data_IF_268425492661
#
_entry.id   IF_268425492661
#
_cell.length_a   1.000
_cell.length_b   1.000
_cell.length_c   1.000
_cell.angle_alpha   90.00
_cell.angle_beta   90.00
_cell.angle_gamma   90.00
#
_symmetry.space_group_name_H-M   'P 1'
#
loop_
_entity.id
_entity.type
_entity.pdbx_description
1 polymer ?
#
# COMPACT_ATOMS: atom_id res chain seq x y z
N UNK A 1 -28.03 -3.32 2.81
CA UNK A 1 -26.48 -2.46 2.83
C UNK A 1 -25.39 -3.90 2.93
N UNK A 2 -24.51 -4.06 2.29
CA UNK A 2 -23.98 -5.13 2.08
C UNK A 2 -23.53 -5.08 3.76
N UNK A 3 -23.17 -5.89 4.30
CA UNK A 3 -22.34 -5.88 6.29
C UNK A 3 -21.07 -6.04 5.55
N UNK A 4 -20.26 -4.57 5.66
CA UNK A 4 -18.80 -4.69 5.70
C UNK A 4 -18.34 -5.08 6.70
N UNK A 5 -17.63 -6.01 6.54
CA UNK A 5 -16.64 -6.42 7.95
C UNK A 5 -15.68 -5.23 8.82
N UNK A 6 -16.15 -5.40 10.14
CA UNK A 6 -14.95 -4.28 10.69
C UNK A 6 -13.75 -4.18 10.33
N UNK A 7 -12.72 -5.56 10.01
CA UNK A 7 -11.76 -5.22 9.16
C UNK A 7 -11.64 -4.34 7.96
N UNK A 8 -12.76 -4.32 7.45
CA UNK A 8 -12.72 -3.95 5.76
C UNK A 8 -13.26 -2.73 6.12
N UNK A 9 -13.92 -2.00 6.90
CA UNK A 9 -14.52 -0.54 7.27
C UNK A 9 -13.24 0.22 7.43
N UNK A 10 -11.94 -0.73 8.47
CA UNK A 10 -10.77 0.28 8.78
C UNK A 10 -9.79 0.44 7.33
N UNK A 11 -9.84 -1.09 6.70
CA UNK A 11 -9.24 -1.02 5.34
C UNK A 11 -9.50 0.43 4.36
N UNK A 12 -11.17 0.25 4.65
CA UNK A 12 -11.29 1.42 3.95
C UNK A 12 -10.99 3.03 4.14
N UNK A 13 -11.03 2.81 5.39
CA UNK A 13 -10.96 4.00 6.16
C UNK A 13 -9.58 4.10 5.93
N UNK A 14 -8.75 3.73 6.13
CA UNK A 14 -7.28 4.17 5.92
C UNK A 14 -7.11 4.36 4.38
N UNK A 15 -7.65 3.71 3.71
CA UNK A 15 -7.32 3.94 2.11
C UNK A 15 -7.99 5.12 1.60
N UNK A 16 -9.48 5.73 2.55
CA UNK A 16 -9.72 7.38 1.74
C UNK A 16 -8.59 8.70 2.59
N UNK A 17 -7.91 8.11 3.62
CA UNK A 17 -7.07 8.87 3.31
C UNK A 17 -5.19 8.96 2.80
N UNK A 18 -5.24 7.94 2.02
CA UNK A 18 -4.18 7.58 0.82
C UNK A 18 -4.83 7.23 -0.31
N UNK A 19 -5.56 7.76 -1.07
CA UNK A 19 -6.57 7.18 -2.38
C UNK A 19 -5.38 7.28 -3.57
N UNK A 20 -4.17 8.25 -3.57
CA UNK A 20 -3.10 8.10 -4.61
C UNK A 20 -2.06 7.12 -4.15
N UNK A 21 -2.23 5.79 -3.12
CA UNK A 21 -1.19 5.14 -2.82
C UNK A 21 -1.68 3.72 -2.52
N UNK A 22 -0.89 2.45 -3.60
CA UNK A 22 -1.68 1.48 -3.62
C UNK A 22 -1.38 0.49 -1.57
N UNK A 23 -2.23 0.59 -0.93
CA UNK A 23 -2.20 0.39 0.26
C UNK A 23 -1.65 -1.53 0.91
N UNK A 24 -0.96 -1.03 0.82
CA UNK A 24 -0.24 -2.54 1.47
C UNK A 24 -0.45 -2.52 2.98
N UNK A 25 -1.88 -3.53 3.16
CA UNK A 25 -2.43 -3.84 4.11
C UNK A 25 -2.25 -5.03 5.26
N UNK A 26 -1.41 -4.51 6.21
CA UNK A 26 -0.96 -5.62 7.04
C UNK A 26 -1.79 -6.76 7.77
N UNK A 27 -2.05 -8.44 7.19
CA UNK A 27 -2.93 -8.56 7.67
C UNK A 27 -1.93 -10.44 7.83
N UNK A 28 -1.42 -10.89 9.02
CA UNK A 28 -0.62 -11.98 9.25
C UNK A 28 0.73 -11.94 9.13
N UNK A 29 0.96 -12.73 8.24
CA UNK A 29 2.42 -13.03 7.26
C UNK A 29 2.19 -12.09 6.05
N UNK A 30 1.03 -11.59 5.54
CA UNK A 30 1.07 -10.62 4.22
C UNK A 30 0.84 -9.26 4.32
N UNK A 31 1.18 -8.99 3.49
CA UNK A 31 0.18 -7.51 2.77
C UNK A 31 -0.73 -7.61 1.53
N UNK A 32 -1.66 -7.35 2.12
CA UNK A 32 -3.03 -7.76 0.96
C UNK A 32 -3.45 -6.11 0.40
N UNK A 33 -4.08 -6.72 -0.65
CA UNK A 33 -4.36 -5.34 -1.54
C UNK A 33 -5.68 -5.50 -1.85
N UNK A 34 -6.89 -4.42 -1.58
CA UNK A 34 -8.36 -4.83 -2.33
C UNK A 34 -9.06 -3.90 -2.98
N UNK A 35 -9.91 -4.35 -3.83
CA UNK A 35 -10.63 -3.79 -4.65
C UNK A 35 -9.48 -3.21 -5.70
N UNK A 36 -9.70 -2.04 -6.49
CA UNK A 36 -8.84 -1.44 -7.29
C UNK A 36 -7.03 -1.93 -7.15
N UNK A 37 -6.52 -1.39 -5.83
CA UNK A 37 -5.29 -1.41 -5.56
C UNK A 37 -4.80 -3.03 -5.60
N UNK A 38 -5.81 -4.01 -5.41
CA UNK A 38 -5.89 -5.72 -6.10
C UNK A 38 -5.57 -5.74 -7.17
N UNK A 39 -6.34 -5.06 -8.11
CA UNK A 39 -6.44 -5.45 -9.44
C UNK A 39 -5.19 -5.13 -10.37
N UNK A 40 -4.25 -3.03 -9.80
CA UNK A 40 -3.64 -2.64 -10.49
C UNK A 40 -2.33 -3.51 -10.46
N UNK A 41 -1.67 -4.08 -8.09
CA UNK A 41 -0.91 -4.39 -8.12
C UNK A 41 -0.79 -5.95 -8.47
N UNK A 42 -1.77 -6.32 -8.91
CA UNK A 42 -1.94 -8.16 -9.26
C UNK A 42 -1.38 -7.85 -10.69
N UNK A 43 -2.09 -6.34 -11.67
CA UNK A 43 -1.40 -6.13 -13.06
C UNK A 43 0.64 -5.60 -13.55
N UNK A 44 0.50 -5.29 -12.49
CA UNK A 44 1.76 -4.88 -12.13
C UNK A 44 3.04 -5.30 -11.89
N UNK A 45 2.95 -6.36 -10.64
CA UNK A 45 3.72 -7.41 -10.51
C UNK A 45 3.68 -8.19 -10.53
N UNK A 46 2.47 -8.78 -11.88
CA UNK A 46 1.98 -10.30 -12.22
C UNK A 46 2.01 -11.41 -11.10
N UNK A 47 1.27 -10.94 -10.20
CA UNK A 47 1.05 -12.01 -8.70
C UNK A 47 -0.76 -12.27 -9.34
N UNK A 48 -1.13 -13.51 -8.78
CA UNK A 48 -2.11 -14.07 -8.69
C UNK A 48 -3.40 -12.95 -7.97
N UNK A 49 -4.02 -12.69 -8.77
CA UNK A 49 -5.97 -11.69 -8.28
C UNK A 49 -6.66 -12.94 -7.72
N UNK A 50 -6.92 -12.57 -6.57
CA UNK A 50 -7.88 -13.21 -5.99
C UNK A 50 -9.11 -12.90 -5.25
N UNK A 51 -10.07 -13.74 -4.95
CA UNK A 51 -11.36 -12.75 -4.31
C UNK A 51 -11.28 -13.22 -3.25
N UNK A 52 -11.82 -12.25 -2.10
CA UNK A 52 -12.40 -12.48 -0.41
C UNK A 52 -13.86 -12.77 -0.43
N UNK A 53 -14.21 -13.52 0.80
CA UNK A 53 -15.91 -13.81 0.51
C UNK A 53 -16.21 -14.31 -0.37
N UNK A 54 -15.35 -15.44 -1.67
CA UNK A 54 -16.25 -15.72 -2.63
C UNK A 54 -17.62 -16.07 -2.95
N UNK A 55 -17.71 -16.55 -1.88
CA UNK A 55 -19.51 -17.14 -1.60
C UNK A 55 -20.31 -15.92 -1.47
N UNK A 56 -20.19 -14.87 -1.60
CA UNK A 56 -21.00 -13.24 -0.62
C UNK A 56 -21.59 -13.47 -2.81
N UNK A 57 -22.38 -12.40 -2.78
CA UNK A 57 -23.22 -12.11 -3.84
C UNK A 57 -21.76 -10.31 -4.61
N UNK A 58 -21.33 -9.91 -3.76
CA UNK A 58 -20.36 -9.37 -3.87
C UNK A 58 -18.89 -9.39 -3.35
N UNK A 59 -18.09 -10.37 -4.61
CA UNK A 59 -17.01 -11.43 -3.65
C UNK A 59 -15.87 -9.66 -3.80
N UNK A 60 -14.84 -9.12 -2.90
CA UNK A 60 -13.82 -8.36 -2.81
C UNK A 60 -12.33 -9.03 -4.16
N UNK A 61 -12.22 -8.61 -4.92
CA UNK A 61 -10.86 -8.66 -5.35
C UNK A 61 -9.72 -8.16 -4.62
N UNK A 62 -8.71 -9.13 -4.45
CA UNK A 62 -7.94 -9.32 -3.18
C UNK A 62 -6.23 -9.91 -3.92
N UNK A 63 -5.34 -9.33 -3.60
CA UNK A 63 -4.23 -10.02 -4.18
C UNK A 63 -2.72 -9.49 -3.11
N UNK A 64 -2.12 -9.99 -2.58
CA UNK A 64 -0.88 -10.14 -1.55
C UNK A 64 0.42 -10.74 -1.81
N UNK A 65 0.99 -9.87 -0.85
CA UNK A 65 2.66 -10.51 -1.12
C UNK A 65 3.19 -10.76 0.28
N UNK A 66 4.32 -11.89 0.30
CA UNK A 66 4.61 -12.25 1.96
C UNK A 66 5.54 -11.17 2.03
N UNK A 67 5.67 -10.50 3.68
CA UNK A 67 6.02 -9.36 4.34
C UNK A 67 7.26 -9.19 3.72
N UNK A 68 7.67 -10.40 4.45
CA UNK A 68 9.51 -10.82 4.08
C UNK A 68 10.02 -10.46 2.71
N UNK A 69 9.29 -10.76 1.40
CA UNK A 69 9.59 -9.92 0.64
C UNK A 69 9.07 -9.21 -0.03
N UNK A 70 8.57 -8.24 0.54
CA UNK A 70 7.96 -7.17 0.11
C UNK A 70 8.17 -6.02 -0.66
N UNK A 71 9.46 -6.01 0.12
CA UNK A 71 10.80 -4.47 -0.39
C UNK A 71 10.85 -4.93 -1.38
N UNK A 72 11.05 -5.91 -2.44
CA UNK A 72 11.29 -6.40 -3.81
C UNK A 72 10.09 -6.18 -5.02
N UNK A 73 8.62 -6.46 -4.40
CA UNK A 73 7.67 -5.83 -4.62
C UNK A 73 6.97 -4.53 -4.77
N UNK A 74 7.56 -3.69 -3.80
CA UNK A 74 7.12 -2.24 -3.39
C UNK A 74 8.17 -1.84 -4.79
N UNK A 75 9.53 -2.14 -4.78
CA UNK A 75 11.01 -1.68 -5.30
C UNK A 75 10.12 -1.76 -7.19
N UNK A 76 9.78 -2.43 -7.50
CA UNK A 76 9.40 -2.67 -8.81
C UNK A 76 7.85 -1.94 -8.86
N UNK A 77 6.88 -1.96 -8.13
CA UNK A 77 6.01 -0.87 -7.91
C UNK A 77 6.50 0.39 -8.14
N UNK A 78 7.59 0.94 -7.06
CA UNK A 78 7.90 2.41 -7.00
C UNK A 78 8.90 3.05 -8.62
N UNK A 79 9.46 2.06 -8.80
CA UNK A 79 10.09 1.87 -10.58
C UNK A 79 9.22 1.98 -11.18
N UNK A 80 7.61 1.65 -11.56
CA UNK A 80 6.98 2.04 -12.17
C UNK A 80 6.15 3.14 -11.89
N UNK A 81 6.54 3.97 -10.75
CA UNK A 81 6.05 5.48 -10.77
C UNK A 81 4.64 5.31 -9.50
N UNK A 82 4.49 3.98 -8.82
CA UNK A 82 3.77 3.99 -8.09
C UNK A 82 3.94 4.14 -6.97
N UNK A 83 2.63 4.64 -6.33
CA UNK A 83 3.07 5.27 -4.18
C UNK A 83 2.52 4.31 -3.19
N UNK A 84 3.15 3.47 -2.55
CA UNK A 84 2.96 2.64 -1.34
C UNK A 84 2.51 3.03 -0.35
N UNK A 85 1.13 2.97 0.48
CA UNK A 85 1.10 3.21 1.89
C UNK A 85 1.75 1.90 3.01
N UNK A 86 2.35 1.87 3.25
CA UNK A 86 2.48 0.37 4.08
C UNK A 86 1.97 0.46 5.36
N UNK A 87 0.72 -0.28 5.45
CA UNK A 87 0.05 -0.36 6.87
C UNK A 87 0.35 -1.36 7.83
N UNK A 88 0.74 -1.06 8.95
CA UNK A 88 0.95 -2.12 10.20
C UNK A 88 -0.25 -2.62 10.94
N UNK A 89 -0.19 -3.44 12.10
CA UNK A 89 -0.58 -4.08 12.94
C UNK A 89 0.20 -3.38 14.07
N UNK A 90 -0.33 -2.49 15.03
CA UNK A 90 0.17 -1.77 16.15
C UNK A 90 0.27 -2.50 17.29
N UNK A 91 -0.59 -3.45 17.29
CA UNK A 91 -0.78 -4.82 18.62
C UNK A 91 -1.04 -6.18 18.29
N UNK A 92 -0.35 -6.71 18.76
CA UNK A 92 0.27 -8.00 18.98
C UNK A 92 -1.76 -8.36 18.67
N UNK A 93 -1.62 -8.98 17.64
CA UNK A 93 -3.02 -10.13 17.25
C UNK A 93 -3.50 -11.50 18.66
N UNK A 94 -2.48 -11.71 19.15
CA UNK A 94 -2.66 -12.58 20.10
C UNK A 94 -2.60 -11.94 21.65
N UNK A 95 -2.84 -11.07 21.61
CA UNK A 95 -2.74 -10.21 23.11
C UNK A 95 -4.49 -8.99 23.13
N UNK A 96 -4.71 -9.08 22.02
CA UNK A 96 -5.65 -8.53 21.52
C UNK A 96 -7.09 -8.80 21.27
N UNK A 97 -8.17 -8.47 22.56
CA UNK A 97 -9.71 -9.10 22.66
C UNK A 97 -10.55 -8.30 21.23
N UNK A 98 -10.26 -8.48 20.21
CA UNK A 98 -11.18 -7.77 19.23
C UNK A 98 -10.21 -8.22 18.05
N UNK A 99 -10.51 -6.55 17.06
CA UNK A 99 -10.02 -6.39 15.82
C UNK A 99 -8.75 -5.34 16.11
N UNK A 100 -7.44 -5.56 15.67
CA UNK A 100 -6.20 -5.17 15.74
C UNK A 100 -6.45 -3.88 15.28
N UNK A 101 -6.08 -2.46 15.56
CA UNK A 101 -5.93 -1.15 15.39
C UNK A 101 -4.50 -1.76 14.28
N UNK A 102 -5.07 -0.93 12.97
CA UNK A 102 -3.68 -0.93 12.02
C UNK A 102 -3.23 0.65 11.34
N UNK A 103 -2.29 0.88 11.26
CA UNK A 103 -1.86 2.62 10.84
C UNK A 103 -1.06 1.98 10.18
N UNK A 104 -0.65 3.41 8.65
CA UNK A 104 -0.09 3.67 8.00
C UNK A 104 1.55 4.16 8.86
N UNK A 105 2.25 3.14 8.80
CA UNK A 105 3.80 3.83 9.08
C UNK A 105 4.63 4.34 8.35
N UNK A 106 4.88 4.14 7.27
CA UNK A 106 5.38 4.71 6.12
C UNK A 106 5.23 4.82 4.93
N UNK A 107 4.92 5.53 4.29
CA UNK A 107 4.93 6.23 2.37
C UNK A 107 6.36 6.13 1.57
N UNK A 108 6.54 5.07 0.71
CA UNK A 108 7.18 4.89 -0.19
C UNK A 108 6.98 6.11 -1.77
N UNK A 109 7.78 6.51 -1.90
CA UNK A 109 7.37 7.16 -3.54
C UNK A 109 8.34 7.21 -4.02
N UNK A 110 8.47 7.57 -5.95
CA UNK A 110 9.47 7.77 -6.39
C UNK A 110 10.58 8.53 -6.05
N UNK A 111 10.07 9.20 -5.43
CA UNK A 111 11.77 10.71 -4.69
C UNK A 111 11.35 10.46 -3.33
N UNK A 112 11.19 9.51 -2.68
CA UNK A 112 11.14 9.22 -1.34
C UNK A 112 11.94 7.90 -0.80
N UNK A 113 11.98 7.18 -1.76
CA UNK A 113 12.71 5.39 -1.63
C UNK A 113 13.90 6.45 -0.88
N UNK A 114 14.47 4.82 0.39
CA UNK A 114 15.67 5.22 0.94
C UNK A 114 16.42 4.02 0.97
N UNK A 115 15.77 2.83 1.09
CA UNK A 115 16.58 1.42 0.80
C UNK A 115 17.34 1.20 -0.20
N UNK A 116 18.24 0.32 -0.34
CA UNK A 116 19.48 0.29 -0.97
C UNK A 116 19.34 -0.43 -2.60
N UNK A 117 18.27 -0.97 -2.46
CA UNK A 117 17.75 -2.50 -3.72
C UNK A 117 17.74 -1.66 -4.83
N UNK A 118 16.67 -0.29 -4.67
CA UNK A 118 15.88 0.41 -5.71
C UNK A 118 16.61 1.68 -6.29
N UNK A 119 17.72 2.05 -5.63
CA UNK A 119 18.45 3.24 -5.90
C UNK A 119 20.06 2.67 -6.77
N UNK A 120 20.17 3.19 -8.28
CA UNK A 120 21.13 3.64 -8.93
C UNK A 120 22.01 4.18 -7.95
N UNK A 121 23.23 3.86 -7.69
CA UNK A 121 23.89 4.51 -6.46
C UNK A 121 24.43 5.81 -7.07
N UNK A 122 24.89 5.66 -8.49
CA UNK A 122 25.17 6.42 -9.44
C UNK A 122 24.52 7.68 -9.99
N UNK A 123 23.33 7.57 -9.28
CA UNK A 123 22.13 8.57 -10.00
C UNK A 123 21.41 9.20 -8.54
N UNK A 124 21.19 10.92 -8.96
CA UNK A 124 20.87 11.34 -7.50
C UNK A 124 19.27 11.24 -7.29
N UNK A 125 18.82 11.04 -6.79
CA UNK A 125 17.15 10.95 -6.76
C UNK A 125 16.69 12.53 -5.93
N UNK A 126 16.05 12.92 -6.32
CA UNK A 126 15.64 14.02 -6.01
C UNK A 126 14.11 14.47 -5.58
N UNK A 127 13.85 15.15 -5.03
CA UNK A 127 12.48 15.40 -4.69
C UNK A 127 12.32 17.18 -5.13
N UNK A 128 11.36 17.46 -5.28
CA UNK A 128 11.43 18.70 -5.81
C UNK A 128 10.03 19.83 -5.91
N UNK A 129 10.33 20.96 -4.85
CA UNK A 129 8.79 21.60 -4.69
C UNK A 129 8.98 22.61 -5.69
N UNK A 130 7.59 22.99 -6.08
CA UNK A 130 7.49 24.32 -7.45
C UNK A 130 6.35 25.35 -6.68
N UNK A 131 6.77 26.48 -7.02
CA UNK A 131 5.75 27.57 -6.29
C UNK A 131 5.55 28.93 -7.48
N UNK A 132 4.74 29.12 -7.99
CA UNK A 132 4.78 30.24 -8.64
C UNK A 132 3.99 31.24 -7.78
N UNK A 133 4.07 32.61 -7.47
CA UNK A 133 3.46 33.33 -7.35
C UNK A 133 4.11 34.97 -7.85
N UNK A 134 4.02 36.05 -7.53
CA UNK A 134 4.59 36.84 -8.37
C UNK A 134 5.96 36.88 -8.90
N UNK A 135 7.00 36.02 -8.06
CA UNK A 135 8.40 35.03 -8.44
C UNK A 135 8.13 33.28 -8.62
N UNK A 136 9.27 32.70 -9.04
CA UNK A 136 9.01 31.55 -8.92
C UNK A 136 10.11 31.03 -7.52
N UNK A 137 9.56 29.93 -6.74
CA UNK A 137 10.27 29.52 -5.89
C UNK A 137 10.86 28.10 -6.19
N UNK A 138 11.66 27.05 -5.92
CA UNK A 138 12.48 25.57 -6.01
C UNK A 138 12.88 25.34 -4.97
N UNK A 139 12.15 24.54 -4.42
CA UNK A 139 12.51 23.65 -3.15
C UNK A 139 13.30 22.16 -3.79
#
# INVERSE_FOLDING_TARGET
MANITPMMQQYLKIKSEYDDCLLFFRLGDFYEMFFDDAKEASRVLEITLTKRDAKKENPIPMCGVPYHSADNYIETLINKGYKVAICEQMEDPKQTKGMVRSEVVRIITPGTVMDQNGMDEKKNNYILSFIENEEFGLC
#
